data_IF_614217563341
#
_entry.id   IF_614217563341
#
_cell.length_a   1.000
_cell.length_b   1.000
_cell.length_c   1.000
_cell.angle_alpha   90.00
_cell.angle_beta   90.00
_cell.angle_gamma   90.00
#
_symmetry.space_group_name_H-M   'P 1'
#
loop_
_entity.id
_entity.type
_entity.pdbx_description
1 polymer ?
#
# COMPACT_ATOMS: atom_id res chain seq x y z
N UNK A 1 48.98 -83.37 18.37
CA UNK A 1 47.37 -82.54 18.40
C UNK A 1 46.13 -83.47 19.44
N UNK A 2 46.16 -83.06 20.49
CA UNK A 2 45.16 -84.34 21.24
C UNK A 2 43.91 -83.92 20.61
N UNK A 3 42.90 -84.91 19.95
CA UNK A 3 41.69 -84.79 19.83
C UNK A 3 40.59 -83.62 20.24
N UNK A 4 40.99 -83.30 21.82
CA UNK A 4 40.38 -82.20 22.78
C UNK A 4 40.71 -80.89 22.01
N UNK A 5 42.23 -80.76 21.97
CA UNK A 5 41.88 -79.50 21.21
C UNK A 5 41.73 -79.27 19.79
N UNK A 6 41.63 -80.52 19.28
CA UNK A 6 40.80 -79.65 17.93
C UNK A 6 39.28 -79.70 17.73
N UNK A 7 38.43 -80.07 19.07
CA UNK A 7 36.98 -80.22 18.73
C UNK A 7 37.15 -78.57 19.56
N UNK A 8 37.66 -78.52 20.33
CA UNK A 8 38.22 -76.53 21.16
C UNK A 8 37.71 -75.55 20.08
N UNK A 9 39.09 -76.20 19.35
CA UNK A 9 39.26 -75.06 18.17
C UNK A 9 37.80 -75.43 17.14
N UNK A 10 36.57 -75.97 16.85
CA UNK A 10 35.95 -75.85 16.35
C UNK A 10 34.80 -75.49 17.02
N UNK A 11 34.88 -75.54 18.10
CA UNK A 11 33.75 -75.16 18.69
C UNK A 11 33.55 -73.59 19.04
N UNK A 12 34.87 -73.12 19.17
CA UNK A 12 35.44 -71.77 19.09
C UNK A 12 35.10 -70.75 18.00
N UNK A 13 35.52 -71.97 16.45
CA UNK A 13 35.24 -71.15 14.95
C UNK A 13 33.72 -71.11 14.76
N UNK A 14 32.64 -72.32 15.49
CA UNK A 14 31.37 -72.24 15.17
C UNK A 14 30.55 -71.09 16.41
N UNK A 15 31.04 -71.00 17.24
CA UNK A 15 31.03 -69.44 17.99
C UNK A 15 31.12 -68.29 17.93
N UNK A 16 32.17 -68.21 17.36
CA UNK A 16 33.09 -66.52 16.62
C UNK A 16 31.87 -66.50 15.35
N UNK A 17 31.76 -67.60 13.97
CA UNK A 17 30.86 -67.91 13.11
C UNK A 17 29.45 -67.35 13.53
N UNK A 18 28.97 -68.02 14.78
CA UNK A 18 27.71 -67.58 14.83
C UNK A 18 27.27 -66.03 15.33
N UNK A 19 28.73 -65.72 16.36
CA UNK A 19 28.89 -64.31 17.24
C UNK A 19 29.02 -63.22 15.86
N UNK A 20 29.59 -63.42 14.71
CA UNK A 20 29.60 -62.63 13.49
C UNK A 20 28.67 -62.53 12.54
N UNK A 21 28.11 -63.50 12.73
CA UNK A 21 26.77 -63.90 12.08
C UNK A 21 25.62 -62.59 12.36
N UNK A 22 25.31 -62.89 13.96
CA UNK A 22 24.87 -62.19 14.44
C UNK A 22 24.82 -60.48 14.77
N UNK A 23 25.83 -60.25 14.93
CA UNK A 23 26.48 -59.07 14.41
C UNK A 23 26.52 -58.31 13.21
N UNK A 24 26.04 -58.98 12.10
CA UNK A 24 26.36 -58.69 11.03
C UNK A 24 24.92 -58.17 10.57
N UNK A 25 23.96 -59.34 10.98
CA UNK A 25 22.76 -59.56 11.31
C UNK A 25 22.03 -58.11 12.12
N UNK A 26 22.25 -57.81 12.92
CA UNK A 26 22.03 -56.45 13.78
C UNK A 26 22.56 -55.26 13.38
N UNK A 27 23.33 -55.52 12.82
CA UNK A 27 23.86 -53.95 12.00
C UNK A 27 23.26 -53.63 10.64
N UNK A 28 23.22 -54.79 10.06
CA UNK A 28 22.08 -54.71 8.63
C UNK A 28 20.88 -54.35 9.30
N UNK A 29 20.14 -54.95 10.40
CA UNK A 29 18.66 -54.43 10.59
C UNK A 29 18.65 -52.83 10.80
N UNK A 30 19.35 -52.94 11.99
CA UNK A 30 20.07 -51.12 11.75
C UNK A 30 20.48 -50.11 10.43
N UNK A 31 21.26 -50.62 9.94
CA UNK A 31 21.17 -49.99 8.47
C UNK A 31 19.86 -49.72 8.06
N UNK A 32 19.45 -50.45 7.69
CA UNK A 32 18.24 -51.25 7.09
C UNK A 32 16.58 -49.58 7.68
N UNK A 33 16.99 -49.47 9.01
CA UNK A 33 16.19 -49.29 9.73
C UNK A 33 16.42 -47.64 9.41
N UNK A 34 17.99 -47.11 9.57
CA UNK A 34 18.53 -46.17 9.51
C UNK A 34 18.00 -45.28 8.21
N UNK A 35 18.05 -46.13 7.02
CA UNK A 35 17.58 -45.67 5.43
C UNK A 35 16.89 -45.49 5.74
N UNK A 36 15.74 -45.97 5.97
CA UNK A 36 13.97 -45.89 5.70
C UNK A 36 13.59 -45.06 6.94
N UNK A 37 13.63 -44.61 7.99
CA UNK A 37 13.71 -43.03 8.96
C UNK A 37 14.22 -42.21 7.85
N UNK A 38 15.56 -42.14 7.45
CA UNK A 38 16.22 -40.67 6.49
C UNK A 38 15.34 -40.83 5.10
N UNK A 39 14.83 -42.11 4.70
CA UNK A 39 14.05 -41.70 3.63
C UNK A 39 12.82 -41.36 3.79
N UNK A 40 12.10 -41.76 5.14
CA UNK A 40 10.76 -40.95 5.43
C UNK A 40 10.92 -39.48 5.94
N UNK A 41 12.06 -39.32 6.52
CA UNK A 41 12.19 -37.72 7.13
C UNK A 41 12.31 -37.06 5.39
N UNK A 42 13.20 -37.14 4.35
CA UNK A 42 13.59 -36.97 3.31
C UNK A 42 12.25 -36.22 2.29
N UNK A 43 11.36 -37.64 2.80
CA UNK A 43 9.90 -37.50 1.93
C UNK A 43 8.76 -36.99 2.88
N UNK A 44 9.05 -36.82 3.96
CA UNK A 44 8.22 -35.85 4.43
C UNK A 44 8.46 -34.01 4.53
N UNK A 45 9.74 -33.90 4.86
CA UNK A 45 10.36 -32.48 4.26
C UNK A 45 10.55 -31.87 2.92
N UNK A 46 10.24 -33.06 1.83
CA UNK A 46 9.95 -32.62 0.62
C UNK A 46 8.37 -32.34 0.31
N UNK A 47 7.60 -32.54 1.11
CA UNK A 47 5.83 -32.27 1.05
C UNK A 47 5.82 -31.34 1.75
N UNK A 48 6.44 -31.26 3.06
CA UNK A 48 6.13 -29.91 3.82
C UNK A 48 6.44 -28.48 3.17
N UNK A 49 7.73 -28.75 2.41
CA UNK A 49 8.10 -27.69 1.30
C UNK A 49 7.64 -27.66 0.15
N UNK A 50 6.89 -28.54 -0.08
CA UNK A 50 6.21 -28.21 -1.57
C UNK A 50 4.69 -27.83 -0.81
N UNK A 51 4.25 -27.86 -0.19
CA UNK A 51 2.80 -26.99 0.62
C UNK A 51 3.29 -26.04 1.27
N UNK A 52 4.07 -25.28 1.20
CA UNK A 52 4.36 -23.96 1.48
C UNK A 52 4.12 -22.68 0.78
N UNK A 53 3.42 -21.96 0.82
CA UNK A 53 3.16 -20.52 -0.04
C UNK A 53 4.74 -20.35 -0.29
N UNK A 54 4.74 -19.81 -1.77
CA UNK A 54 6.15 -19.38 -2.46
C UNK A 54 6.85 -20.09 -2.18
N UNK A 55 8.44 -19.88 -2.14
CA UNK A 55 9.59 -20.17 -2.63
C UNK A 55 10.50 -20.77 -1.02
N UNK A 56 10.73 -21.47 -0.54
CA UNK A 56 11.87 -22.14 0.42
C UNK A 56 13.22 -22.07 -0.48
N UNK A 57 14.25 -21.10 0.19
CA UNK A 57 15.35 -21.24 -0.90
C UNK A 57 16.71 -21.56 0.60
N UNK A 58 17.52 -21.44 -0.21
CA UNK A 58 19.14 -21.82 0.50
C UNK A 58 20.01 -20.88 -0.40
N UNK A 59 20.72 -19.66 -0.14
CA UNK A 59 21.39 -19.20 -1.01
C UNK A 59 22.59 -18.77 0.14
N UNK A 60 23.60 -18.19 -0.54
CA UNK A 60 24.84 -17.53 -0.14
C UNK A 60 25.02 -16.29 0.57
N UNK A 61 25.45 -15.75 1.38
CA UNK A 61 25.57 -14.97 1.89
C UNK A 61 26.86 -14.27 1.18
N UNK A 62 26.24 -13.57 -0.04
CA UNK A 62 27.34 -12.55 -1.08
C UNK A 62 26.09 -11.33 -1.77
N UNK A 63 26.35 -10.52 -2.14
CA UNK A 63 26.29 -9.27 -2.73
C UNK A 63 25.04 -9.93 -4.14
N UNK A 64 25.36 -10.85 -4.93
CA UNK A 64 23.94 -11.60 -5.67
C UNK A 64 23.27 -12.16 -5.19
N UNK A 65 23.70 -12.54 -3.97
CA UNK A 65 22.19 -13.88 -3.43
C UNK A 65 22.27 -14.91 -3.70
N UNK A 66 23.90 -15.23 -4.22
CA UNK A 66 23.48 -16.70 -4.96
C UNK A 66 23.32 -18.14 -4.25
N UNK A 67 22.02 -18.12 -5.10
CA UNK A 67 21.34 -19.18 -4.63
C UNK A 67 21.32 -20.78 -4.91
N UNK A 68 21.79 -21.84 -4.06
CA UNK A 68 22.30 -22.90 -3.99
C UNK A 68 20.94 -23.94 -4.00
N UNK A 69 19.73 -23.79 -2.82
CA UNK A 69 18.49 -24.52 -2.90
C UNK A 69 17.35 -23.47 -3.42
N UNK A 70 16.52 -23.91 -4.10
CA UNK A 70 14.76 -22.99 -4.62
C UNK A 70 14.06 -23.84 -4.88
N UNK A 71 12.69 -24.06 -3.80
CA UNK A 71 11.72 -24.70 -4.43
C UNK A 71 11.01 -24.51 -5.33
N UNK A 72 9.86 -25.20 -5.86
CA UNK A 72 9.26 -25.58 -6.77
C UNK A 72 8.41 -24.01 -7.19
N UNK A 73 7.99 -23.70 -6.22
CA UNK A 73 7.22 -21.88 -6.18
C UNK A 73 7.89 -21.28 -6.90
N UNK A 74 9.62 -21.47 -7.55
CA UNK A 74 10.43 -20.29 -8.08
C UNK A 74 10.04 -20.03 -9.14
N UNK A 75 9.01 -20.69 -10.35
CA UNK A 75 8.67 -20.37 -11.23
C UNK A 75 7.10 -19.77 -11.27
N UNK A 76 6.77 -20.28 -10.16
CA UNK A 76 5.41 -19.45 -10.20
C UNK A 76 5.42 -18.05 -9.78
N UNK A 77 6.46 -18.02 -8.96
CA UNK A 77 6.30 -16.41 -8.16
C UNK A 77 7.32 -15.61 -9.46
N UNK A 78 8.59 -16.21 -9.99
CA UNK A 78 9.26 -15.30 -10.54
C UNK A 78 9.26 -15.24 -11.90
N UNK A 79 8.57 -16.51 -12.27
CA UNK A 79 8.37 -17.04 -14.11
C UNK A 79 9.80 -17.15 -14.49
N UNK A 80 10.47 -17.17 -13.90
CA UNK A 80 11.77 -17.42 -14.23
C UNK A 80 12.35 -19.23 -13.61
N UNK A 81 12.59 -20.35 -14.44
CA UNK A 81 12.85 -22.19 -14.31
C UNK A 81 13.90 -21.57 -12.93
N UNK A 82 13.87 -22.74 -12.26
CA UNK A 82 14.43 -23.04 -10.71
C UNK A 82 16.40 -22.76 -11.31
N UNK A 83 16.39 -23.63 -12.42
CA UNK A 83 17.71 -23.81 -13.36
C UNK A 83 18.66 -22.75 -13.96
N UNK A 84 17.68 -21.23 -13.94
CA UNK A 84 17.95 -20.47 -14.32
C UNK A 84 19.04 -19.09 -13.10
N UNK A 85 18.10 -19.32 -11.90
CA UNK A 85 18.67 -18.76 -10.33
C UNK A 85 19.94 -19.61 -10.13
N UNK A 86 19.91 -20.90 -9.79
CA UNK A 86 20.56 -22.03 -8.96
C UNK A 86 21.64 -21.56 -9.74
N UNK A 87 22.98 -20.82 -8.70
CA UNK A 87 24.30 -21.07 -8.72
C UNK A 87 24.69 -19.65 -9.90
N UNK A 88 23.63 -18.63 -10.11
CA UNK A 88 23.73 -17.60 -10.61
C UNK A 88 24.43 -17.97 -12.24
N UNK A 89 23.24 -19.22 -12.98
CA UNK A 89 23.71 -19.54 -14.17
C UNK A 89 23.01 -18.58 -15.28
N UNK A 90 22.68 -18.04 -14.94
CA UNK A 90 21.80 -17.13 -16.07
C UNK A 90 21.96 -15.81 -15.55
N UNK A 91 21.17 -15.37 -13.91
CA UNK A 91 20.51 -14.69 -13.71
C UNK A 91 21.14 -15.12 -12.04
N UNK A 92 21.61 -13.97 -11.40
CA UNK A 92 21.64 -13.77 -10.00
C UNK A 92 20.28 -13.33 -9.27
N UNK A 93 19.93 -13.98 -8.23
CA UNK A 93 18.35 -13.52 -7.39
C UNK A 93 18.40 -11.34 -6.97
N UNK A 94 20.12 -11.31 -6.71
CA UNK A 94 20.38 -9.89 -6.54
C UNK A 94 19.29 -8.76 -7.95
N UNK A 95 19.45 -9.73 -9.30
CA UNK A 95 19.26 -9.38 -10.53
C UNK A 95 17.75 -9.13 -11.03
N UNK A 96 17.01 -10.03 -10.12
CA UNK A 96 15.72 -9.71 -10.12
C UNK A 96 14.86 -8.78 -9.41
N UNK A 97 15.35 -8.57 -8.03
CA UNK A 97 15.06 -7.65 -7.13
C UNK A 97 15.27 -5.85 -7.96
N UNK A 98 14.60 -5.38 -7.57
CA UNK A 98 13.95 -3.61 -8.40
C UNK A 98 15.23 -2.90 -7.85
N UNK A 99 15.99 -1.95 -8.44
CA UNK A 99 17.22 -1.28 -8.34
C UNK A 99 16.89 -0.92 -7.49
N UNK A 100 15.93 -0.05 -7.02
CA UNK A 100 15.51 0.88 -5.49
C UNK A 100 15.76 -0.16 -4.18
N UNK A 101 15.34 -1.05 -4.50
CA UNK A 101 15.11 -2.01 -2.96
C UNK A 101 16.09 -2.96 -2.77
N UNK A 102 17.09 -2.69 -3.37
CA UNK A 102 18.48 -3.49 -3.26
C UNK A 102 19.54 -3.36 -2.20
N UNK A 103 19.79 -1.71 -1.62
CA UNK A 103 20.96 -1.66 -0.68
C UNK A 103 19.90 -1.68 0.46
N UNK A 104 17.95 -1.77 0.55
CA UNK A 104 17.16 -1.69 1.59
C UNK A 104 17.19 -3.24 2.22
N UNK A 105 17.32 -4.33 1.47
CA UNK A 105 17.54 -5.93 1.77
C UNK A 105 18.62 -6.14 1.85
N UNK A 106 19.91 -5.57 1.44
CA UNK A 106 21.26 -5.79 1.87
C UNK A 106 21.21 -5.48 3.71
N UNK A 107 20.87 -4.15 3.46
CA UNK A 107 21.42 -3.75 4.65
C UNK A 107 20.61 -4.03 6.11
N UNK A 108 18.82 -4.97 5.62
CA UNK A 108 18.49 -5.26 6.48
C UNK A 108 19.36 -7.03 6.81
N UNK A 109 19.55 -7.46 5.86
CA UNK A 109 20.21 -9.15 6.43
C UNK A 109 21.51 -8.46 6.60
N UNK A 110 22.43 -7.83 7.05
CA UNK A 110 23.69 -7.43 7.36
C UNK A 110 22.84 -6.88 8.96
N UNK A 111 22.34 -6.27 9.77
CA UNK A 111 21.04 -5.79 10.82
C UNK A 111 20.96 -7.34 11.35
N UNK A 112 20.38 -8.43 10.59
CA UNK A 112 20.26 -9.51 11.07
C UNK A 112 21.60 -10.60 11.49
N UNK A 113 22.09 -10.59 10.53
CA UNK A 113 23.19 -11.21 10.76
C UNK A 113 24.58 -10.60 11.88
N UNK A 114 24.21 -9.28 12.41
CA UNK A 114 25.05 -8.28 13.79
C UNK A 114 23.98 -9.09 14.65
N UNK A 115 22.28 -9.18 14.81
CA UNK A 115 22.11 -8.76 15.96
C UNK A 115 21.60 -10.50 16.34
N UNK A 116 21.59 -11.57 15.22
CA UNK A 116 21.48 -12.84 15.49
C UNK A 116 20.16 -13.19 15.14
N UNK A 117 18.98 -12.46 14.81
CA UNK A 117 17.73 -12.44 14.77
C UNK A 117 17.08 -13.07 13.88
N UNK A 118 16.06 -13.74 13.35
CA UNK A 118 15.73 -13.76 11.82
C UNK A 118 14.91 -12.39 11.42
N UNK A 119 15.54 -12.34 10.45
CA UNK A 119 15.20 -11.33 9.02
C UNK A 119 13.76 -11.93 8.71
N UNK A 120 13.43 -10.48 8.27
CA UNK A 120 12.15 -9.94 7.67
C UNK A 120 12.25 -8.70 7.01
N UNK A 121 11.24 -9.17 5.86
CA UNK A 121 11.13 -7.76 5.52
C UNK A 121 10.65 -8.43 3.93
N UNK A 122 10.55 -6.93 3.29
CA UNK A 122 8.97 -6.78 1.80
C UNK A 122 10.09 -6.26 1.36
N UNK A 123 9.89 -6.52 0.11
CA UNK A 123 10.66 -6.11 -1.69
C UNK A 123 10.31 -6.39 -2.50
N UNK A 124 10.38 -5.73 -3.41
CA UNK A 124 9.97 -5.75 -5.27
C UNK A 124 11.17 -6.75 -5.85
N UNK A 125 10.40 -8.09 -6.83
CA UNK A 125 10.75 -8.14 -7.46
C UNK A 125 10.44 -8.15 -9.02
N UNK A 126 11.36 -8.29 -9.88
CA UNK A 126 10.78 -8.19 -11.51
C UNK A 126 10.76 -9.70 -11.83
N UNK A 127 9.27 -9.77 -12.84
CA UNK A 127 8.96 -11.52 -13.00
C UNK A 127 10.08 -11.53 -14.56
N UNK A 128 10.39 -12.65 -15.10
CA UNK A 128 10.60 -12.86 -16.36
C UNK A 128 9.75 -12.22 -17.77
N UNK A 129 8.54 -12.36 -17.09
CA UNK A 129 7.38 -11.26 -18.14
C UNK A 129 7.48 -9.97 -17.52
N UNK A 130 8.22 -8.88 -16.85
CA UNK A 130 8.36 -7.72 -16.68
C UNK A 130 7.53 -7.44 -15.48
N UNK A 131 6.59 -8.06 -15.17
CA UNK A 131 5.50 -7.48 -14.16
C UNK A 131 6.37 -7.14 -13.03
N UNK A 132 5.91 -6.24 -11.74
CA UNK A 132 6.18 -6.43 -10.72
C UNK A 132 5.97 -7.53 -9.14
N UNK A 133 5.95 -8.14 -8.51
CA UNK A 133 5.96 -8.50 -7.77
C UNK A 133 6.19 -7.66 -6.23
N UNK A 134 5.49 -7.75 -5.43
CA UNK A 134 6.12 -7.54 -4.19
C UNK A 134 5.90 -9.19 -3.12
N UNK A 135 7.56 -9.20 -2.60
CA UNK A 135 7.96 -10.44 -1.73
C UNK A 135 7.61 -10.04 -0.77
N UNK A 136 7.42 -10.96 0.45
CA UNK A 136 7.86 -10.98 1.64
C UNK A 136 8.85 -12.09 2.05
N UNK A 137 10.34 -12.00 2.88
CA UNK A 137 10.62 -12.55 2.83
C UNK A 137 10.94 -12.57 4.76
N UNK A 138 11.08 -14.20 4.50
CA UNK A 138 11.72 -14.35 6.38
C UNK A 138 12.63 -15.56 6.45
N UNK A 139 13.59 -15.17 7.00
CA UNK A 139 15.43 -16.27 6.81
C UNK A 139 16.04 -16.04 8.19
N UNK A 140 16.76 -17.25 8.22
CA UNK A 140 17.84 -17.06 8.95
C UNK A 140 19.24 -17.65 8.94
N UNK A 141 19.97 -16.79 9.39
CA UNK A 141 21.35 -17.44 9.21
C UNK A 141 21.78 -19.17 9.99
N UNK A 142 21.96 -19.80 9.00
CA UNK A 142 22.86 -20.97 9.26
C UNK A 142 24.27 -21.47 9.61
N UNK A 143 24.54 -21.84 10.64
CA UNK A 143 25.59 -21.75 10.80
C UNK A 143 26.86 -22.95 11.01
N UNK A 144 27.87 -23.28 10.67
CA UNK A 144 28.50 -24.09 10.84
C UNK A 144 28.73 -24.75 12.51
N UNK A 145 29.38 -26.02 12.42
CA UNK A 145 30.19 -26.27 13.47
C UNK A 145 31.23 -25.40 14.47
N UNK A 146 31.82 -24.47 13.14
CA UNK A 146 32.39 -23.52 13.75
C UNK A 146 32.17 -22.01 14.41
N UNK A 147 30.76 -21.96 13.85
CA UNK A 147 30.07 -20.60 14.27
C UNK A 147 29.98 -19.96 12.86
N UNK A 148 30.88 -20.41 11.89
CA UNK A 148 30.59 -19.59 10.66
C UNK A 148 29.55 -19.65 9.94
N UNK A 149 29.00 -18.39 9.10
CA UNK A 149 28.19 -18.80 8.44
C UNK A 149 28.22 -19.49 7.22
N UNK A 150 27.23 -20.77 7.19
CA UNK A 150 27.18 -21.22 6.01
C UNK A 150 26.51 -20.99 4.69
N UNK A 151 25.46 -20.55 5.28
CA UNK A 151 24.38 -19.88 4.09
C UNK A 151 23.34 -19.09 4.75
N UNK A 152 22.23 -18.55 3.95
CA UNK A 152 20.93 -18.07 4.68
C UNK A 152 19.79 -19.17 4.16
N UNK A 153 18.94 -19.35 4.93
CA UNK A 153 17.87 -20.40 5.02
C UNK A 153 16.61 -19.79 5.09
N UNK A 154 15.57 -19.79 4.02
CA UNK A 154 14.21 -19.09 4.49
C UNK A 154 12.82 -19.14 3.60
N UNK A 155 12.01 -18.34 3.68
CA UNK A 155 10.74 -18.81 2.64
C UNK A 155 10.60 -16.98 2.00
N UNK A 156 10.41 -17.13 0.56
CA UNK A 156 9.99 -15.79 0.12
C UNK A 156 8.59 -16.24 -0.60
N UNK A 157 7.23 -15.30 0.02
CA UNK A 157 6.08 -15.12 -0.56
C UNK A 157 5.46 -14.35 -1.00
N UNK A 158 4.77 -14.77 -2.24
CA UNK A 158 4.42 -13.60 -2.78
C UNK A 158 3.14 -12.56 -2.01
N UNK A 159 3.29 -11.22 -1.94
CA UNK A 159 2.10 -10.51 -1.35
C UNK A 159 2.12 -9.66 -1.79
N UNK A 160 1.60 -9.97 -3.15
CA UNK A 160 1.36 -8.12 -4.22
C UNK A 160 0.02 -8.29 -4.18
N UNK A 161 -1.33 -9.19 -4.38
CA UNK A 161 -2.46 -9.35 -3.92
C UNK A 161 -3.06 -8.42 -2.56
N UNK A 162 -2.51 -9.00 -1.45
CA UNK A 162 -2.37 -8.08 -0.38
C UNK A 162 -1.91 -6.38 -0.43
N UNK A 163 -0.83 -6.24 -1.08
CA UNK A 163 -0.23 -4.83 -1.19
C UNK A 163 -1.15 -4.32 -2.22
N UNK A 164 -1.67 -4.92 -3.52
CA UNK A 164 -2.92 -4.30 -4.13
C UNK A 164 -4.50 -4.00 -3.28
N UNK A 165 -4.78 -4.67 -2.51
CA UNK A 165 -5.88 -4.74 -1.91
C UNK A 165 -6.08 -3.38 -0.39
N UNK A 166 -4.85 -3.24 0.24
CA UNK A 166 -4.40 -2.20 0.56
C UNK A 166 -4.40 -1.51 0.09
N UNK A 167 -3.48 -0.97 -1.24
CA UNK A 167 -3.45 0.46 -1.90
C UNK A 167 -4.84 0.58 -2.41
N UNK A 168 -5.96 -0.26 -2.83
CA UNK A 168 -7.15 0.06 -3.12
C UNK A 168 -8.10 0.45 -2.10
N UNK A 169 -7.79 -0.20 -0.72
CA UNK A 169 -8.60 0.47 0.37
C UNK A 169 -8.50 1.49 0.59
N UNK A 170 -7.11 1.68 0.54
CA UNK A 170 -6.65 3.48 0.82
C UNK A 170 -6.85 4.18 0.09
N UNK A 171 -7.22 4.40 -1.60
CA UNK A 171 -7.67 4.70 -2.18
C UNK A 171 -8.62 4.97 -2.32
N UNK A 172 -9.86 4.24 -1.85
CA UNK A 172 -11.64 4.25 -1.85
C UNK A 172 -11.32 4.80 -0.48
N UNK A 173 -10.59 4.55 0.91
CA UNK A 173 -10.61 5.72 2.00
C UNK A 173 -10.64 6.77 2.10
N UNK A 174 -9.72 7.50 0.65
CA UNK A 174 -8.66 8.70 0.68
C UNK A 174 -9.63 9.73 -0.53
N UNK A 175 -10.28 9.03 -1.64
CA UNK A 175 -10.23 9.73 -2.99
C UNK A 175 -12.02 9.35 -3.23
N UNK A 176 -12.55 10.05 -3.84
CA UNK A 176 -13.78 10.34 -4.52
C UNK A 176 -13.49 9.93 -5.63
N UNK A 177 -14.30 8.77 -6.27
CA UNK A 177 -13.84 7.77 -7.58
C UNK A 177 -14.41 8.51 -8.47
N UNK A 178 -15.46 9.20 -8.79
CA UNK A 178 -15.60 9.98 -9.86
C UNK A 178 -14.50 11.30 -10.27
N UNK A 179 -14.42 11.88 -9.18
CA UNK A 179 -13.08 13.13 -9.76
C UNK A 179 -11.52 12.89 -9.37
N UNK A 180 -11.43 11.82 -8.74
CA UNK A 180 -9.80 11.36 -8.43
C UNK A 180 -9.31 12.10 -7.48
N UNK A 181 -9.82 13.25 -6.86
CA UNK A 181 -10.10 13.72 -5.79
C UNK A 181 -10.04 13.34 -4.58
N UNK A 182 -9.21 14.18 -3.26
CA UNK A 182 -9.67 13.71 -1.97
C UNK A 182 -10.92 14.01 -1.52
N UNK A 183 -12.05 12.72 -1.36
CA UNK A 183 -13.21 12.78 -0.62
C UNK A 183 -13.09 13.85 0.51
N UNK A 184 -14.45 14.10 1.04
CA UNK A 184 -14.40 14.64 2.25
C UNK A 184 -14.57 14.39 3.33
N UNK A 185 -14.36 12.46 3.91
CA UNK A 185 -13.59 12.24 5.25
C UNK A 185 -12.08 12.56 5.30
N UNK A 186 -11.77 12.33 4.24
CA UNK A 186 -10.19 13.09 4.16
C UNK A 186 -9.58 14.38 4.49
N UNK A 187 -10.61 14.85 3.68
CA UNK A 187 -10.42 16.82 3.62
C UNK A 187 -10.79 17.13 5.04
N UNK A 188 -11.53 16.29 5.89
CA UNK A 188 -12.15 17.12 7.43
C UNK A 188 -10.83 16.52 8.24
N UNK A 189 -10.31 15.18 8.26
CA UNK A 189 -9.22 14.65 9.10
C UNK A 189 -8.27 15.49 8.96
N UNK A 190 -7.75 15.54 7.62
CA UNK A 190 -6.48 16.91 7.67
C UNK A 190 -6.99 17.98 7.78
N UNK A 191 -7.95 18.87 7.58
CA UNK A 191 -8.39 20.15 7.96
C UNK A 191 -8.28 20.28 9.66
N UNK A 192 -8.45 19.33 10.64
CA UNK A 192 -8.69 18.97 12.10
C UNK A 192 -6.97 18.58 12.29
N UNK A 193 -6.11 18.35 11.63
CA UNK A 193 -4.45 18.12 11.97
C UNK A 193 -4.36 19.25 11.57
N UNK A 194 -4.18 20.55 10.53
CA UNK A 194 -4.04 21.50 10.18
C UNK A 194 -4.43 22.81 10.95
N UNK A 195 -5.59 22.46 11.72
CA UNK A 195 -6.09 23.60 12.71
C UNK A 195 -5.16 23.17 13.89
N UNK A 196 -4.86 21.89 14.41
CA UNK A 196 -4.33 21.88 15.65
C UNK A 196 -2.66 22.12 15.61
N UNK A 197 -1.93 21.81 14.17
CA UNK A 197 -0.40 22.62 13.86
C UNK A 197 -0.54 23.80 13.79
N UNK A 198 -1.91 24.91 13.64
CA UNK A 198 -1.78 26.46 13.41
C UNK A 198 -2.44 26.79 15.00
N UNK A 199 -2.80 26.15 15.91
CA UNK A 199 -2.51 26.52 16.83
C UNK A 199 -1.43 26.48 17.81
N UNK A 200 -0.25 25.60 17.67
CA UNK A 200 0.83 25.51 18.24
C UNK A 200 1.98 26.34 17.48
N UNK A 201 2.01 26.46 15.99
CA UNK A 201 2.37 27.05 15.22
C UNK A 201 1.94 28.22 13.88
N UNK A 202 1.56 29.35 14.38
CA UNK A 202 1.15 29.78 13.88
C UNK A 202 1.30 30.14 11.97
N UNK A 203 0.56 29.20 11.62
CA UNK A 203 1.01 29.11 9.69
C UNK A 203 -0.50 29.21 9.04
N UNK A 204 -0.80 30.86 8.77
CA UNK A 204 -1.65 30.51 7.90
C UNK A 204 -2.45 29.50 6.91
N UNK A 205 -3.79 28.78 6.86
CA UNK A 205 -4.31 28.80 6.01
C UNK A 205 -5.21 28.79 5.30
N UNK A 206 -5.97 28.61 4.37
CA UNK A 206 -7.33 29.13 3.50
C UNK A 206 -8.01 27.70 3.46
N UNK A 207 -9.37 28.50 3.57
CA UNK A 207 -11.12 27.31 3.09
C UNK A 207 -11.09 27.93 2.18
N UNK A 208 -11.27 27.41 0.82
CA UNK A 208 -12.48 27.94 -0.10
C UNK A 208 -13.49 26.60 -0.23
N UNK A 209 -14.87 27.15 -0.10
CA UNK A 209 -15.60 25.89 -0.31
C UNK A 209 -16.37 26.48 -1.99
N UNK A 210 -16.49 25.67 -2.47
CA UNK A 210 -16.57 25.60 -4.12
C UNK A 210 -17.79 25.57 -4.45
N UNK A 211 -18.99 25.28 -5.42
CA UNK A 211 -19.92 25.06 -5.84
C UNK A 211 -20.36 25.62 -7.53
N UNK A 212 -20.21 23.95 -7.78
CA UNK A 212 -20.59 24.83 -9.46
C UNK A 212 -21.87 25.26 -9.66
N UNK A 213 -22.19 26.07 -9.91
CA UNK A 213 -23.42 26.77 -10.69
C UNK A 213 -24.58 26.03 -11.46
N UNK A 214 -25.92 26.01 -11.30
CA UNK A 214 -26.85 25.15 -12.25
C UNK A 214 -26.46 24.03 -12.55
N UNK A 215 -25.45 23.54 -11.98
CA UNK A 215 -25.06 22.27 -12.52
C UNK A 215 -26.11 20.52 -12.31
N UNK A 216 -27.24 21.13 -11.94
CA UNK A 216 -28.56 19.77 -11.73
C UNK A 216 -28.90 20.30 -13.56
N UNK A 217 -28.72 21.42 -13.66
CA UNK A 217 -29.28 21.92 -15.26
C UNK A 217 -28.42 20.80 -16.19
N UNK A 218 -27.46 20.87 -16.44
CA UNK A 218 -26.39 20.01 -17.00
C UNK A 218 -26.47 18.31 -17.12
N UNK A 219 -26.92 17.77 -15.54
CA UNK A 219 -27.80 16.58 -15.28
C UNK A 219 -28.58 16.37 -16.20
N UNK A 220 -29.92 17.31 -16.16
CA UNK A 220 -30.87 17.54 -16.68
C UNK A 220 -30.95 17.51 -17.80
N UNK A 221 -30.30 17.99 -18.77
CA UNK A 221 -30.13 18.06 -20.21
C UNK A 221 -29.34 17.32 -20.78
N UNK A 222 -27.92 16.84 -19.87
CA UNK A 222 -27.06 15.85 -20.81
C UNK A 222 -27.18 14.39 -20.20
N UNK A 223 -27.68 14.54 -18.83
CA UNK A 223 -27.31 13.26 -18.29
C UNK A 223 -26.71 12.85 -17.37
N UNK A 224 -26.22 12.19 -16.47
CA UNK A 224 -25.57 11.88 -15.49
C UNK A 224 -23.99 11.51 -15.54
N UNK A 225 -24.55 10.84 -16.74
CA UNK A 225 -22.78 10.49 -17.25
C UNK A 225 -21.88 12.01 -17.55
N UNK A 226 -23.05 12.66 -18.45
CA UNK A 226 -22.40 13.98 -18.59
C UNK A 226 -22.27 14.58 -17.48
N UNK A 227 -22.58 14.67 -16.49
CA UNK A 227 -22.42 15.66 -14.95
C UNK A 227 -21.11 14.70 -14.94
N UNK A 228 -20.52 13.88 -14.94
CA UNK A 228 -19.39 12.94 -14.20
C UNK A 228 -18.19 13.15 -15.11
N UNK A 229 -18.48 13.76 -16.30
CA UNK A 229 -17.30 14.35 -17.29
C UNK A 229 -17.43 15.86 -16.75
N UNK A 230 -18.05 16.42 -16.49
CA UNK A 230 -17.93 17.65 -16.19
C UNK A 230 -16.85 17.99 -14.56
N UNK A 231 -17.71 17.05 -13.74
CA UNK A 231 -16.74 16.69 -12.79
C UNK A 231 -15.58 16.42 -12.56
N UNK A 232 -14.89 15.66 -13.58
CA UNK A 232 -13.76 15.28 -13.35
C UNK A 232 -13.31 16.05 -14.09
N UNK A 233 -13.53 17.09 -15.47
CA UNK A 233 -12.51 17.84 -16.27
C UNK A 233 -12.26 19.11 -15.41
N UNK A 234 -13.55 19.62 -14.11
CA UNK A 234 -13.35 20.61 -13.31
C UNK A 234 -12.76 20.49 -12.13
N UNK A 235 -12.43 19.01 -11.86
CA UNK A 235 -11.43 18.30 -10.41
C UNK A 235 -9.71 18.58 -11.09
N UNK A 236 -9.81 18.25 -12.37
CA UNK A 236 -8.19 17.91 -13.00
C UNK A 236 -8.33 20.15 -13.41
N UNK A 237 -9.26 20.77 -13.36
CA UNK A 237 -8.57 22.17 -13.50
C UNK A 237 -8.11 22.89 -12.02
N UNK A 238 -9.13 22.59 -11.17
CA UNK A 238 -8.81 23.26 -9.92
C UNK A 238 -7.40 22.40 -9.01
N UNK A 239 -7.20 21.37 -9.85
CA UNK A 239 -5.48 20.54 -9.53
C UNK A 239 -5.00 21.53 -9.98
N UNK A 240 -4.92 21.81 -11.43
CA UNK A 240 -3.93 22.57 -11.36
C UNK A 240 -3.93 24.04 -11.40
N UNK A 241 -4.57 24.15 -10.74
CA UNK A 241 -4.54 25.93 -10.18
C UNK A 241 -4.18 25.94 -9.18
N UNK A 242 -4.00 25.05 -8.11
CA UNK A 242 -3.59 24.69 -6.84
C UNK A 242 -1.90 23.85 -7.14
N UNK A 243 -1.27 24.32 -5.69
CA UNK A 243 -0.29 23.90 -5.96
C UNK A 243 -0.43 22.34 -5.62
N UNK A 244 1.14 21.50 -5.84
CA UNK A 244 0.99 19.95 -5.26
C UNK A 244 0.61 19.68 -3.89
N UNK A 245 1.30 20.55 -2.93
CA UNK A 245 0.98 20.36 -1.36
C UNK A 245 -0.51 21.06 -0.93
N UNK A 246 -1.17 21.56 -1.55
CA UNK A 246 -2.62 22.05 -1.49
C UNK A 246 -3.14 20.90 -1.75
N UNK A 247 -4.49 21.01 -0.37
CA UNK A 247 -5.43 19.81 -0.59
C UNK A 247 -6.77 20.11 -1.35
N UNK A 248 -7.00 19.48 -2.48
CA UNK A 248 -8.23 19.41 -3.29
C UNK A 248 -9.25 18.67 -2.74
N UNK A 249 -10.27 18.57 -2.91
CA UNK A 249 -11.25 17.20 -2.93
C UNK A 249 -12.76 17.83 -2.57
N UNK A 250 -13.58 16.97 -3.48
CA UNK A 250 -15.13 16.90 -3.47
C UNK A 250 -15.53 16.50 -2.06
N UNK A 251 -16.66 17.78 -1.74
CA UNK A 251 -16.80 17.75 -0.61
C UNK A 251 -18.54 17.45 -0.16
N UNK A 252 -18.93 17.65 -1.85
CA UNK A 252 -20.28 17.06 -2.50
C UNK A 252 -20.96 17.12 -3.04
N UNK A 253 -22.17 16.61 -3.49
CA UNK A 253 -22.19 16.39 -5.07
C UNK A 253 -21.61 16.79 -6.00
N UNK A 254 -22.26 18.18 -6.09
CA UNK A 254 -21.73 19.28 -6.63
C UNK A 254 -20.67 20.52 -6.24
N UNK A 255 -20.15 19.98 -4.99
CA UNK A 255 -19.37 21.11 -3.82
C UNK A 255 -17.92 20.35 -3.87
N UNK A 256 -17.07 21.44 -3.55
CA UNK A 256 -15.44 21.03 -3.89
C UNK A 256 -15.09 21.81 -2.84
N UNK A 257 -13.75 21.72 -1.95
CA UNK A 257 -12.90 22.35 -1.09
C UNK A 257 -11.84 22.19 -1.39
N UNK A 258 -11.15 23.37 -1.05
CA UNK A 258 -9.69 23.88 -1.46
C UNK A 258 -9.16 24.05 0.02
N UNK A 259 -8.03 23.37 0.38
CA UNK A 259 -7.28 24.54 1.46
C UNK A 259 -5.82 24.78 0.84
N UNK A 260 -5.53 25.64 0.74
CA UNK A 260 -4.33 26.67 0.57
C UNK A 260 -3.52 26.92 1.58
N UNK A 261 -2.40 25.92 1.51
CA UNK A 261 -1.34 26.23 2.94
C UNK A 261 -0.11 27.23 2.51
N UNK A 262 0.23 27.64 3.70
CA UNK A 262 0.65 28.57 4.38
C UNK A 262 0.57 30.45 3.11
N UNK A 263 -1.22 30.56 3.38
CA UNK A 263 -2.00 31.23 2.68
C UNK A 263 -2.84 31.92 3.20
N UNK A 264 -2.70 33.64 3.35
CA UNK A 264 -4.05 33.94 3.94
C UNK A 264 -5.25 34.31 2.65
N UNK A 265 -6.33 34.71 3.42
CA UNK A 265 -7.78 35.33 3.11
C UNK A 265 -7.14 35.56 1.27
N UNK A 266 -6.54 36.46 1.38
CA UNK A 266 -6.19 37.81 -0.16
C UNK A 266 -5.63 36.60 -1.12
N UNK A 267 -3.95 35.58 -0.58
CA UNK A 267 -3.21 35.57 -1.51
C UNK A 267 -4.21 33.56 -1.71
N UNK A 268 -5.31 33.41 -1.29
CA UNK A 268 -6.24 32.43 -1.49
C UNK A 268 -7.12 33.01 -2.34
N UNK A 269 -7.93 34.02 -1.82
CA UNK A 269 -8.93 34.62 -3.15
C UNK A 269 -8.14 34.65 -4.99
N UNK A 270 -7.22 35.05 -4.72
CA UNK A 270 -6.25 35.03 -5.94
C UNK A 270 -6.52 33.62 -6.48
N UNK A 271 -6.09 32.53 -5.84
CA UNK A 271 -6.02 31.29 -6.64
C UNK A 271 -7.44 30.81 -7.28
N UNK A 272 -8.50 31.46 -6.43
CA UNK A 272 -9.31 30.83 -6.20
C UNK A 272 -10.51 31.77 -7.63
N UNK A 273 -10.12 33.07 -7.56
CA UNK A 273 -10.62 34.48 -8.76
C UNK A 273 -9.98 33.61 -10.29
N UNK A 274 -8.61 33.46 -10.00
CA UNK A 274 -7.86 32.59 -11.49
C UNK A 274 -8.58 31.43 -11.84
N UNK A 275 -8.86 30.40 -11.06
CA UNK A 275 -9.54 29.07 -10.97
C UNK A 275 -11.01 29.86 -11.67
N UNK A 276 -11.84 30.23 -11.04
CA UNK A 276 -13.29 30.83 -11.39
C UNK A 276 -13.11 31.69 -12.73
N UNK A 277 -12.22 32.34 -12.85
CA UNK A 277 -12.29 33.07 -14.45
C UNK A 277 -11.87 31.89 -15.76
N UNK A 278 -11.27 30.88 -15.62
CA UNK A 278 -11.21 29.72 -16.21
C UNK A 278 -12.18 29.17 -16.36
N UNK A 279 -12.80 28.62 -15.42
CA UNK A 279 -14.09 27.75 -15.32
C UNK A 279 -15.01 28.18 -16.01
N UNK A 280 -15.11 29.97 -15.85
CA UNK A 280 -16.40 30.53 -16.93
C UNK A 280 -15.98 30.48 -18.62
N UNK A 281 -14.67 30.77 -18.90
CA UNK A 281 -14.09 31.17 -19.98
C UNK A 281 -13.97 29.49 -21.17
N UNK A 282 -13.90 28.27 -19.73
CA UNK A 282 -14.29 26.83 -21.03
C UNK A 282 -15.38 25.91 -21.12
N UNK A 283 -15.78 25.89 -22.12
CA UNK A 283 -16.28 24.80 -22.53
C UNK A 283 -16.19 24.06 -21.98
N UNK A 284 -16.80 23.24 -21.37
CA UNK A 284 -16.86 21.34 -20.65
C UNK A 284 -17.17 20.66 -21.99
N UNK A 285 -16.54 19.79 -22.30
CA UNK A 285 -17.11 18.85 -22.94
C UNK A 285 -18.27 17.84 -22.61
N UNK A 286 -19.24 17.78 -23.20
CA UNK A 286 -20.31 16.62 -22.70
C UNK A 286 -20.71 16.41 -23.96
N UNK A 287 -20.78 14.89 -24.53
CA UNK A 287 -20.95 14.17 -25.50
C UNK A 287 -21.18 14.60 -27.09
N UNK A 288 -19.76 15.73 -27.09
CA UNK A 288 -19.63 16.31 -28.04
C UNK A 288 -19.70 17.59 -28.34
N UNK A 289 -20.87 18.26 -27.59
CA UNK A 289 -21.27 19.63 -27.17
C UNK A 289 -20.21 20.56 -26.30
N UNK A 290 -20.49 21.23 -26.29
CA UNK A 290 -19.95 22.13 -24.98
C UNK A 290 -20.75 22.77 -23.75
N UNK A 291 -20.67 22.67 -22.69
CA UNK A 291 -21.68 23.19 -21.97
C UNK A 291 -20.61 24.06 -20.98
N UNK A 292 -21.28 25.15 -20.81
CA UNK A 292 -20.65 25.96 -19.92
C UNK A 292 -21.14 26.53 -18.85
N UNK A 293 -20.42 26.40 -17.93
CA UNK A 293 -21.08 26.43 -16.19
C UNK A 293 -19.91 27.46 -15.68
N UNK A 294 -19.97 27.97 -14.63
CA UNK A 294 -19.46 29.02 -13.78
C UNK A 294 -19.50 28.20 -12.32
N UNK A 295 -18.71 28.65 -11.23
CA UNK A 295 -18.13 28.33 -10.00
C UNK A 295 -19.09 29.43 -9.23
N UNK A 296 -19.59 29.37 -7.75
CA UNK A 296 -19.74 29.90 -6.97
C UNK A 296 -18.74 29.86 -5.75
N UNK A 297 -17.93 30.84 -4.88
CA UNK A 297 -16.53 30.22 -4.30
C UNK A 297 -16.99 31.12 -3.12
N UNK A 298 -16.91 30.62 -1.77
CA UNK A 298 -16.54 31.36 -0.50
C UNK A 298 -14.86 31.34 0.05
N UNK A 299 -14.67 32.07 0.78
CA UNK A 299 -13.27 31.45 1.26
C UNK A 299 -13.23 31.91 2.58
N UNK A 300 -12.73 31.13 3.50
CA UNK A 300 -12.25 31.82 4.53
C UNK A 300 -10.63 31.37 5.27
N UNK A 301 -10.04 32.19 6.20
CA UNK A 301 -8.55 32.08 6.30
C UNK A 301 -9.01 31.63 8.11
N UNK A 302 -7.62 30.42 8.43
CA UNK A 302 -7.29 29.84 9.95
C UNK A 302 -7.32 30.96 11.04
N UNK A 303 -6.77 32.35 10.41
CA UNK A 303 -6.44 33.41 10.92
C UNK A 303 -7.66 34.44 11.20
N UNK A 304 -8.37 34.08 10.83
CA UNK A 304 -10.29 34.71 11.19
C UNK A 304 -10.52 34.05 12.29
N UNK A 305 -10.25 32.81 12.48
CA UNK A 305 -10.57 32.05 14.14
C UNK A 305 -10.24 32.71 15.30
N UNK A 306 -10.83 32.82 16.36
CA UNK A 306 -10.46 33.43 17.83
C UNK A 306 -9.77 31.94 18.65
N UNK A 307 -9.49 32.10 19.64
CA UNK A 307 -8.94 31.12 20.61
C UNK A 307 -9.27 30.01 20.91
N UNK A 308 -10.79 30.06 20.85
CA UNK A 308 -12.19 28.67 21.28
C UNK A 308 -12.69 28.63 20.06
N UNK A 309 -12.31 28.99 18.98
CA UNK A 309 -13.10 28.45 17.94
C UNK A 309 -12.68 27.67 17.03
N UNK A 310 -13.89 26.73 16.88
CA UNK A 310 -13.19 24.88 16.65
C UNK A 310 -13.18 25.20 14.77
N UNK A 311 -13.10 23.74 14.04
CA UNK A 311 -13.28 23.68 12.52
C UNK A 311 -14.14 24.75 12.07
N UNK A 312 -15.58 23.98 12.70
CA UNK A 312 -17.12 23.81 12.47
C UNK A 312 -16.99 25.72 12.04
N UNK A 313 -16.56 26.29 13.09
CA UNK A 313 -16.68 27.76 12.81
C UNK A 313 -15.69 28.40 11.27
N UNK A 314 -14.51 27.44 11.13
CA UNK A 314 -13.93 28.23 9.85
C UNK A 314 -14.73 27.50 8.41
N UNK A 315 -15.77 26.22 8.81
CA UNK A 315 -16.06 25.69 7.90
C UNK A 315 -17.72 26.78 7.88
N UNK A 316 -18.15 27.45 8.29
CA UNK A 316 -19.52 27.83 8.42
C UNK A 316 -19.43 29.53 8.04
N UNK A 317 -17.97 29.85 8.28
CA UNK A 317 -17.65 31.26 7.63
C UNK A 317 -17.37 31.18 5.92
N UNK A 318 -16.51 30.32 5.52
CA UNK A 318 -16.74 29.82 3.90
C UNK A 318 -17.68 29.31 3.69
N UNK A 319 -18.67 28.58 3.97
CA UNK A 319 -20.13 28.48 3.89
C UNK A 319 -20.56 29.54 3.38
N UNK A 320 -20.87 29.94 4.46
CA UNK A 320 -22.13 32.15 4.75
C UNK A 320 -21.62 32.79 3.05
N UNK A 321 -20.08 32.80 3.24
CA UNK A 321 -19.43 33.45 1.98
C UNK A 321 -20.08 32.58 0.51
N UNK A 322 -19.67 31.38 0.57
CA UNK A 322 -20.53 30.66 -0.85
C UNK A 322 -21.80 30.67 -0.88
N UNK A 323 -22.68 30.68 0.36
CA UNK A 323 -24.42 31.28 0.11
C UNK A 323 -24.02 32.88 -0.48
N UNK A 324 -23.43 33.70 0.39
CA UNK A 324 -23.46 34.96 -0.22
C UNK A 324 -22.88 35.08 -1.89
N UNK A 325 -22.07 34.61 -1.97
CA UNK A 325 -21.56 34.50 -3.38
C UNK A 325 -23.19 34.06 -4.39
N UNK A 326 -24.03 32.82 -3.83
CA UNK A 326 -24.82 32.42 -4.96
C UNK A 326 -25.77 33.73 -4.72
N UNK A 327 -26.28 33.84 -3.88
CA UNK A 327 -27.14 35.32 -3.55
C UNK A 327 -26.60 36.50 -4.67
N UNK A 328 -25.55 37.18 -4.50
CA UNK A 328 -25.22 38.20 -5.63
C UNK A 328 -25.27 37.96 -6.69
N UNK A 329 -25.48 36.76 -7.19
CA UNK A 329 -25.60 36.48 -8.83
C UNK A 329 -25.09 35.34 -9.00
N UNK A 330 -24.02 34.51 -8.75
CA UNK A 330 -22.85 33.23 -8.64
C UNK A 330 -21.96 34.00 -9.43
N UNK A 331 -21.03 32.90 -9.97
CA UNK A 331 -19.87 33.16 -10.45
C UNK A 331 -18.54 33.94 -9.89
N UNK A 332 -18.50 33.76 -8.92
CA UNK A 332 -17.69 34.53 -7.63
C UNK A 332 -17.01 34.46 -6.75
N UNK A 333 -15.93 35.01 -6.46
CA UNK A 333 -15.48 34.51 -4.98
C UNK A 333 -15.57 35.38 -4.16
N UNK A 334 -16.68 35.12 -2.68
CA UNK A 334 -16.51 36.14 -1.47
C UNK A 334 -15.50 35.74 -0.33
N UNK A 335 -15.00 36.18 -0.18
CA UNK A 335 -13.78 36.23 1.00
C UNK A 335 -13.98 37.25 2.03
N UNK A 336 -15.12 38.21 2.36
CA UNK A 336 -15.36 38.54 3.25
C UNK A 336 -16.90 39.24 3.59
N UNK A 337 -17.27 38.80 4.71
CA UNK A 337 -18.81 39.33 5.59
C UNK A 337 -19.34 40.57 4.61
N UNK A 338 -20.35 40.55 4.20
CA UNK A 338 -20.86 41.66 4.10
C UNK A 338 -22.07 42.37 4.95
N UNK A 339 -22.52 43.50 5.50
CA UNK A 339 -23.04 43.88 5.92
C UNK A 339 -24.52 43.81 5.17
N UNK A 340 -24.98 42.97 5.74
CA UNK A 340 -26.56 43.03 5.60
C UNK A 340 -27.33 41.60 5.05
N UNK A 341 -26.31 40.81 4.77
CA UNK A 341 -26.97 39.19 4.59
C UNK A 341 -26.96 38.32 5.60
N UNK A 342 -28.33 38.49 6.46
CA UNK A 342 -28.63 38.05 7.78
C UNK A 342 -28.83 36.42 7.33
N UNK A 343 -27.92 35.56 7.33
CA UNK A 343 -28.23 33.80 7.54
C UNK A 343 -29.64 33.45 8.72
N UNK A 344 -30.49 33.47 8.45
CA UNK A 344 -32.07 33.05 8.90
C UNK A 344 -32.59 31.88 7.74
N UNK A 345 -31.75 30.49 8.06
CA UNK A 345 -32.27 29.50 6.91
C UNK A 345 -31.29 28.64 7.44
N UNK A 346 -30.05 28.31 7.40
CA UNK A 346 -29.01 27.19 7.63
C UNK A 346 -29.48 26.45 8.62
N UNK A 347 -30.93 25.80 8.80
CA UNK A 347 -31.08 24.64 9.86
C UNK A 347 -31.97 23.51 9.09
N UNK A 348 -31.96 23.56 8.23
CA UNK A 348 -32.32 21.90 7.97
C UNK A 348 -31.87 20.97 7.06
N UNK A 349 -30.66 20.29 7.26
CA UNK A 349 -30.07 18.65 6.09
C UNK A 349 -29.11 18.23 7.02
N UNK A 350 -29.81 16.93 7.54
CA UNK A 350 -29.26 15.69 8.19
C UNK A 350 -28.91 15.48 9.39
N UNK A 351 -30.42 15.12 9.50
CA UNK A 351 -30.49 13.66 10.39
C UNK A 351 -31.98 12.86 10.00
N UNK A 352 -31.13 11.86 9.01
CA UNK A 352 -32.57 10.56 8.64
C UNK A 352 -31.52 9.55 8.96
N UNK A 353 -31.29 9.36 10.01
CA UNK A 353 -30.87 7.64 10.15
C UNK A 353 -32.18 6.84 10.62
N UNK A 354 -32.51 6.31 9.76
CA UNK A 354 -33.48 5.15 10.34
C UNK A 354 -33.47 3.77 9.29
N UNK A 355 -32.94 2.72 9.45
CA UNK A 355 -32.83 1.73 8.63
C UNK A 355 -33.63 0.44 8.95
N UNK A 356 -34.02 0.01 8.24
CA UNK A 356 -35.25 -0.97 8.53
C UNK A 356 -35.08 -2.11 9.26
N UNK A 357 -35.77 -1.91 10.28
CA UNK A 357 -36.15 -3.26 11.03
C UNK A 357 -36.28 -4.66 10.66
N UNK A 358 -35.86 -5.71 10.16
CA UNK A 358 -36.55 -6.96 9.93
C UNK A 358 -36.98 -7.52 11.35
N UNK A 359 -37.97 -7.95 10.20
CA UNK A 359 -38.72 -9.35 10.80
C UNK A 359 -39.26 -10.54 10.73
#
# INVERSE_FOLDING_TARGET
>A
MSPQLLELLLAICLLLLLLSGGLAWVSNRRLQQINAALKESERSKAVLIANLPGIAYRCRYDPDWTMEFLSQGCDQLTGYSVQHLLGNRRLSWNDIILPEDREAVWRVWDEARESGQPCRLEYRIRRADGQVRWVFEQGDFVRDSQGEIEALEGLIIDITDRKMAEAELYRQSTLDHVTGLYNRRYLMERLNQLLAEHRREPRPFSLAILDLDHFKQVNDAYGHQAGDQVLAAFSRLLQSCCRPYDLVGRYGGEEFMAIILNRDTAAATQVMERFRAQVAARAFAVNGDGAHITVSIGVAASGELGSDDGLDELIRLADQRLYAAKELGRDRVVDRDQPGVSSEGGATLSASASGPRAH
#
